data_IF_654452139357
#
_entry.id   IF_654452139357
#
_cell.length_a   1.000
_cell.length_b   1.000
_cell.length_c   1.000
_cell.angle_alpha   90.00
_cell.angle_beta   90.00
_cell.angle_gamma   90.00
#
_symmetry.space_group_name_H-M   'P 1'
#
loop_
_entity.id
_entity.type
_entity.pdbx_description
1 polymer ?
#
# COMPACT_ATOMS: atom_id res chain seq x y z
N UNK A 1 -14.12 -36.61 -21.81
CA UNK A 1 -14.24 -36.22 -23.17
C UNK A 1 -15.08 -35.10 -22.59
N UNK A 2 -14.68 -33.68 -21.65
CA UNK A 2 -15.65 -33.20 -21.53
C UNK A 2 -15.70 -31.75 -22.51
N UNK A 3 -17.65 -31.78 -22.27
CA UNK A 3 -18.17 -31.15 -23.69
C UNK A 3 -17.43 -29.24 -23.63
N UNK A 4 -16.75 -28.95 -24.68
CA UNK A 4 -16.30 -27.42 -24.47
C UNK A 4 -17.36 -27.01 -24.77
N UNK A 5 -17.54 -26.21 -23.68
CA UNK A 5 -19.03 -24.88 -23.39
C UNK A 5 -19.27 -24.20 -24.82
N UNK A 6 -20.50 -24.35 -25.53
CA UNK A 6 -20.38 -23.44 -26.52
C UNK A 6 -20.01 -22.18 -26.05
N UNK A 7 -19.25 -20.85 -26.87
CA UNK A 7 -19.04 -19.90 -26.86
C UNK A 7 -20.28 -18.89 -27.14
N UNK A 8 -20.85 -18.22 -26.40
CA UNK A 8 -22.13 -17.81 -26.41
C UNK A 8 -21.83 -16.49 -27.58
N UNK A 9 -22.68 -16.63 -28.38
CA UNK A 9 -22.81 -15.46 -29.63
C UNK A 9 -22.36 -13.90 -29.47
N UNK A 10 -22.04 -13.51 -30.11
CA UNK A 10 -20.92 -12.32 -29.58
C UNK A 10 -22.63 -11.77 -29.90
N UNK A 11 -22.04 -10.51 -28.90
CA UNK A 11 -23.79 -9.08 -28.29
C UNK A 11 -23.46 -8.37 -29.44
N UNK A 12 -24.32 -8.11 -30.03
CA UNK A 12 -24.62 -7.08 -31.34
C UNK A 12 -24.67 -5.89 -30.55
N UNK A 13 -23.91 -4.55 -30.53
CA UNK A 13 -24.20 -3.84 -30.17
C UNK A 13 -24.97 -2.70 -30.20
N UNK A 14 -26.05 -1.74 -29.34
CA UNK A 14 -27.17 -1.39 -29.82
C UNK A 14 -26.66 -0.18 -30.90
N UNK A 15 -27.69 0.27 -31.60
CA UNK A 15 -27.41 1.29 -32.82
C UNK A 15 -26.70 2.68 -31.93
N UNK A 16 -27.03 3.04 -30.11
CA UNK A 16 -26.72 3.85 -29.86
C UNK A 16 -25.34 3.99 -29.24
N UNK A 17 -24.39 2.71 -29.48
CA UNK A 17 -22.90 2.56 -28.30
C UNK A 17 -22.41 3.47 -28.32
N UNK A 18 -21.91 3.85 -29.49
CA UNK A 18 -21.12 5.06 -29.68
C UNK A 18 -21.14 6.67 -28.56
N UNK A 19 -22.89 6.43 -28.82
CA UNK A 19 -23.32 7.69 -27.75
C UNK A 19 -23.26 7.60 -26.58
N UNK A 20 -23.55 6.17 -26.09
CA UNK A 20 -23.44 6.12 -24.58
C UNK A 20 -21.74 5.94 -24.08
N UNK A 21 -20.90 5.30 -25.15
CA UNK A 21 -19.38 5.67 -24.85
C UNK A 21 -18.86 7.52 -24.61
N UNK A 22 -19.42 8.31 -25.33
CA UNK A 22 -18.80 9.41 -25.46
C UNK A 22 -19.77 10.25 -24.66
N UNK A 23 -19.91 9.44 -23.16
CA UNK A 23 -20.51 10.35 -22.25
C UNK A 23 -19.23 10.46 -21.22
N UNK A 24 -19.00 11.89 -20.91
CA UNK A 24 -17.96 12.41 -20.44
C UNK A 24 -18.00 11.55 -18.40
N UNK A 25 -16.47 11.34 -18.15
CA UNK A 25 -16.22 10.80 -17.08
C UNK A 25 -16.87 11.79 -16.33
N UNK A 26 -16.94 11.51 -14.66
CA UNK A 26 -17.57 12.45 -13.38
C UNK A 26 -16.30 11.53 -12.66
N UNK A 27 -15.33 12.16 -12.02
CA UNK A 27 -14.77 11.90 -10.46
C UNK A 27 -15.66 11.81 -9.32
N UNK A 28 -15.88 10.29 -8.87
CA UNK A 28 -16.50 9.68 -7.66
C UNK A 28 -16.43 10.32 -6.41
N UNK A 29 -15.29 10.83 -6.09
CA UNK A 29 -14.85 11.44 -5.21
C UNK A 29 -13.82 12.84 -5.70
N UNK A 30 -14.05 14.05 -5.59
CA UNK A 30 -13.54 15.10 -6.05
C UNK A 30 -12.73 15.44 -4.65
N UNK A 31 -11.29 15.47 -5.05
CA UNK A 31 -10.53 15.56 -3.74
C UNK A 31 -10.42 16.97 -3.23
N UNK A 32 -11.13 18.00 -3.88
CA UNK A 32 -11.37 19.03 -3.35
C UNK A 32 -12.12 19.06 -1.85
N UNK A 33 -13.44 18.19 -1.81
CA UNK A 33 -13.76 18.10 -0.46
C UNK A 33 -13.14 17.20 0.59
N UNK A 34 -12.13 16.90 0.41
CA UNK A 34 -11.09 16.21 1.27
C UNK A 34 -10.33 17.29 2.07
N UNK A 35 -10.39 17.47 3.34
CA UNK A 35 -9.64 18.12 4.08
C UNK A 35 -8.66 18.08 4.19
N UNK A 36 -7.60 18.86 3.42
CA UNK A 36 -6.08 18.38 3.12
C UNK A 36 -5.09 18.53 4.42
N UNK A 37 -4.51 17.45 4.81
CA UNK A 37 -3.29 17.70 6.21
C UNK A 37 -2.60 19.11 5.45
N UNK A 38 -2.25 19.15 7.25
CA UNK A 38 -1.23 21.01 7.37
C UNK A 38 -0.08 20.33 6.95
N UNK A 39 0.54 20.38 5.77
CA UNK A 39 1.53 19.82 5.36
C UNK A 39 2.95 21.07 5.69
N UNK A 40 2.12 21.74 5.92
CA UNK A 40 3.32 23.31 6.01
C UNK A 40 3.69 22.88 7.45
N UNK A 41 2.87 22.61 8.38
CA UNK A 41 3.04 22.14 9.83
C UNK A 41 3.80 21.23 9.82
N UNK A 42 3.47 19.64 9.11
CA UNK A 42 4.45 18.29 9.09
C UNK A 42 6.11 18.32 8.60
N UNK A 43 6.17 19.81 7.66
CA UNK A 43 7.38 20.06 7.06
C UNK A 43 8.54 21.00 8.37
N UNK A 44 7.49 21.73 8.58
CA UNK A 44 7.81 22.10 10.67
C UNK A 44 8.82 21.22 11.25
N UNK A 45 7.69 19.79 11.61
CA UNK A 45 7.73 19.12 12.94
C UNK A 45 8.88 17.90 12.49
N UNK A 46 8.88 17.73 10.91
CA UNK A 46 10.12 17.00 9.92
C UNK A 46 11.10 17.92 10.39
N UNK A 47 11.99 19.05 10.17
CA UNK A 47 12.62 19.39 10.45
C UNK A 47 13.39 19.29 11.82
N UNK A 48 12.95 18.58 12.51
CA UNK A 48 13.28 18.42 13.95
C UNK A 48 12.97 17.04 14.00
N UNK A 49 13.52 15.87 13.26
CA UNK A 49 13.38 14.56 13.93
C UNK A 49 14.25 13.78 13.95
N UNK A 50 14.31 13.36 15.00
CA UNK A 50 15.55 12.79 15.87
C UNK A 50 14.78 10.77 15.85
N UNK A 51 15.70 10.23 15.02
CA UNK A 51 15.93 8.82 14.76
C UNK A 51 15.60 8.05 16.59
N UNK A 52 14.25 7.48 16.20
CA UNK A 52 14.42 6.55 17.68
C UNK A 52 14.55 4.75 18.04
N UNK A 53 14.36 4.36 16.55
CA UNK A 53 14.11 3.30 16.22
C UNK A 53 14.40 3.04 14.73
N UNK A 54 14.56 1.48 14.70
CA UNK A 54 14.99 0.64 13.51
C UNK A 54 14.40 -0.37 13.10
N UNK A 55 14.16 -1.04 11.87
CA UNK A 55 14.05 -2.36 11.63
C UNK A 55 15.16 -2.95 10.13
N UNK A 56 15.49 -3.76 9.94
CA UNK A 56 16.01 -4.31 8.59
C UNK A 56 14.58 -5.56 8.42
N UNK A 57 14.59 -5.46 7.10
CA UNK A 57 13.06 -6.09 6.41
C UNK A 57 14.32 -7.32 5.71
N UNK A 58 14.47 -8.35 6.26
CA UNK A 58 15.59 -9.16 4.90
C UNK A 58 14.68 -9.38 3.33
N UNK A 59 15.37 -9.11 2.70
CA UNK A 59 14.71 -9.88 1.11
C UNK A 59 13.98 -11.54 1.39
N UNK A 60 12.77 -11.32 0.96
CA UNK A 60 11.46 -11.95 1.09
C UNK A 60 11.11 -13.05 2.36
N UNK A 61 11.27 -11.92 3.30
CA UNK A 61 10.43 -11.88 4.69
C UNK A 61 9.88 -10.35 4.63
N UNK A 62 9.44 -10.64 6.42
CA UNK A 62 8.43 -9.63 6.41
C UNK A 62 8.94 -9.22 7.72
N UNK A 63 9.03 -7.91 8.52
CA UNK A 63 9.74 -7.33 9.83
C UNK A 63 8.11 -6.46 10.25
N UNK A 64 8.22 -6.39 11.54
CA UNK A 64 6.93 -5.47 11.71
C UNK A 64 7.53 -4.49 12.48
N UNK A 65 6.93 -3.63 13.11
CA UNK A 65 7.54 -1.98 13.72
C UNK A 65 6.43 -1.75 14.25
N UNK A 66 6.22 -0.51 15.35
CA UNK A 66 5.64 0.00 16.26
C UNK A 66 6.10 1.69 15.83
N UNK A 67 4.73 2.17 15.54
CA UNK A 67 5.12 4.11 15.33
C UNK A 67 4.30 4.74 16.43
N UNK A 68 4.24 5.38 17.03
CA UNK A 68 3.69 6.45 18.43
C UNK A 68 2.98 7.14 17.03
N UNK A 69 1.59 7.57 17.55
CA UNK A 69 0.76 8.62 17.31
C UNK A 69 2.06 9.98 17.18
N UNK A 70 1.75 10.43 16.41
CA UNK A 70 2.49 12.33 16.16
C UNK A 70 4.31 11.28 15.58
N UNK A 71 4.39 10.67 15.28
CA UNK A 71 6.01 9.88 15.25
C UNK A 71 5.80 9.81 13.39
N UNK A 72 6.70 9.70 13.07
CA UNK A 72 7.18 9.54 11.74
C UNK A 72 7.83 7.91 11.32
N UNK A 73 7.46 7.26 10.04
CA UNK A 73 8.82 6.59 9.74
C UNK A 73 8.79 6.48 8.17
N UNK A 74 10.15 5.79 7.77
CA UNK A 74 10.58 5.88 6.43
C UNK A 74 10.88 4.44 5.88
N UNK A 75 10.28 4.12 4.85
CA UNK A 75 10.48 3.00 3.95
C UNK A 75 11.90 3.36 3.05
N UNK A 76 12.62 2.86 3.47
CA UNK A 76 14.05 3.42 2.41
C UNK A 76 14.47 1.68 2.10
N UNK A 77 15.09 2.15 0.32
CA UNK A 77 15.57 1.12 -0.24
C UNK A 77 17.83 1.86 0.02
N UNK A 78 18.22 0.37 0.19
CA UNK A 78 19.46 0.53 1.20
C UNK A 78 20.65 -0.35 0.28
N UNK A 79 20.53 -1.35 -0.67
CA UNK A 79 21.30 -1.77 -1.51
C UNK A 79 21.03 -2.16 -2.71
N UNK A 80 19.45 -2.46 -3.18
CA UNK A 80 19.51 -2.75 -4.46
C UNK A 80 17.85 -1.78 -4.87
N UNK A 81 17.48 -2.33 -5.79
CA UNK A 81 16.06 -1.90 -6.26
C UNK A 81 15.07 -2.97 -5.48
N UNK A 82 14.40 -2.57 -4.97
CA UNK A 82 13.76 -3.56 -4.11
C UNK A 82 12.06 -2.80 -3.42
N UNK A 83 11.13 -3.45 -4.17
CA UNK A 83 9.49 -3.23 -3.93
C UNK A 83 9.44 -3.79 -2.72
N UNK A 84 8.18 -2.91 -1.66
CA UNK A 84 7.87 -3.50 -0.42
C UNK A 84 6.37 -3.70 -0.24
N UNK A 85 5.71 -4.69 0.28
CA UNK A 85 4.32 -4.86 0.64
C UNK A 85 3.98 -4.30 2.25
N UNK A 86 3.41 -3.00 2.24
CA UNK A 86 3.12 -2.54 3.96
C UNK A 86 1.52 -2.91 3.75
N UNK A 87 0.98 -3.34 5.12
CA UNK A 87 0.28 -3.09 6.26
C UNK A 87 0.05 -2.42 7.15
N UNK A 88 -0.63 -1.69 7.84
CA UNK A 88 -0.69 -0.92 9.28
C UNK A 88 -2.57 -1.26 9.58
N UNK A 89 -2.04 -1.93 11.17
CA UNK A 89 -3.02 -1.44 11.96
C UNK A 89 -2.98 -0.48 13.04
N UNK A 90 -4.14 -0.21 13.65
CA UNK A 90 -3.87 0.58 14.86
C UNK A 90 -3.55 -0.82 16.19
N UNK A 91 -2.42 0.04 16.74
CA UNK A 91 -1.43 -0.98 17.87
C UNK A 91 -2.74 -1.36 18.94
N UNK A 92 -3.64 -1.26 19.02
CA UNK A 92 -4.54 -1.28 20.00
C UNK A 92 -5.51 -2.48 19.35
N UNK A 93 -5.93 -2.13 18.55
CA UNK A 93 -7.14 -2.94 17.62
C UNK A 93 -6.92 -3.16 16.01
N UNK A 94 -6.53 -4.79 16.24
CA UNK A 94 -6.45 -5.21 14.70
C UNK A 94 -7.81 -5.11 13.70
N UNK A 95 -8.53 -4.90 14.34
CA UNK A 95 -9.70 -4.68 13.32
C UNK A 95 -10.10 -3.35 12.41
N UNK A 96 -9.11 -2.52 12.79
CA UNK A 96 -8.80 -1.23 12.47
C UNK A 96 -7.65 -1.35 11.99
N UNK A 97 -8.06 -1.24 10.70
CA UNK A 97 -6.60 -1.47 9.51
C UNK A 97 -6.54 -0.89 8.60
N UNK A 98 -4.99 -1.24 7.40
CA UNK A 98 -5.24 -0.01 6.09
C UNK A 98 -6.26 -0.76 5.59
N UNK A 99 -7.00 0.01 4.08
CA UNK A 99 -8.17 -0.24 3.69
C UNK A 99 -7.93 0.63 1.98
N UNK A 100 -6.46 -0.46 1.04
CA UNK A 100 -6.58 0.05 0.02
C UNK A 100 -7.84 0.32 -1.26
N UNK A 101 -8.62 -0.40 -0.73
CA UNK A 101 -9.85 -0.08 -1.69
C UNK A 101 -10.85 1.22 -1.44
N UNK A 102 -10.82 2.61 -0.13
CA UNK A 102 -11.36 3.42 0.25
C UNK A 102 -10.61 4.26 -0.31
N UNK A 103 -9.08 3.99 -0.04
CA UNK A 103 -8.18 5.19 -0.30
C UNK A 103 -7.62 5.40 -1.43
N UNK A 104 -7.68 4.44 -2.32
CA UNK A 104 -7.70 4.00 -3.68
C UNK A 104 -8.70 5.07 -4.25
N UNK A 105 -10.21 4.82 -3.89
CA UNK A 105 -11.41 6.18 -4.13
C UNK A 105 -11.38 7.25 -4.10
N UNK A 106 -10.68 7.64 -2.79
CA UNK A 106 -10.88 8.90 -2.35
C UNK A 106 -9.51 9.74 -2.93
N UNK A 107 -8.27 8.72 -3.44
CA UNK A 107 -6.91 9.61 -3.59
C UNK A 107 -6.42 9.30 -5.63
N UNK A 108 -6.29 7.78 -5.98
CA UNK A 108 -6.09 7.50 -7.09
C UNK A 108 -5.30 6.13 -6.92
N UNK A 109 -5.07 5.60 -8.45
CA UNK A 109 -4.64 4.53 -7.78
C UNK A 109 -3.29 4.10 -7.13
N UNK A 110 -2.29 5.31 -7.55
CA UNK A 110 -1.37 5.57 -6.71
C UNK A 110 -1.39 6.29 -5.90
N UNK A 111 -0.85 6.48 -4.14
CA UNK A 111 -0.17 7.29 -3.32
C UNK A 111 0.94 8.06 -3.58
N UNK A 112 0.43 9.71 -3.05
CA UNK A 112 2.43 10.39 -2.75
C UNK A 112 2.13 11.39 -2.25
N UNK A 113 2.85 12.35 -1.83
CA UNK A 113 2.88 13.14 -0.70
C UNK A 113 1.57 14.26 -0.93
N UNK A 114 0.69 13.86 0.87
CA UNK A 114 -0.13 14.94 1.03
C UNK A 114 -1.45 13.81 1.33
N UNK A 115 -1.52 12.77 0.29
CA UNK A 115 -2.26 11.17 0.26
C UNK A 115 -2.03 10.49 2.01
N UNK A 116 -3.27 10.15 1.99
CA UNK A 116 -3.68 9.48 3.74
C UNK A 116 -4.07 8.12 3.06
N UNK A 117 -3.55 7.03 3.98
CA UNK A 117 -3.65 5.65 4.25
C UNK A 117 -4.86 5.63 5.12
N UNK A 118 -6.11 4.95 4.25
CA UNK A 118 -7.13 5.57 5.74
C UNK A 118 -7.63 4.13 5.59
N UNK A 119 -7.73 3.91 6.95
CA UNK A 119 -8.68 2.74 7.52
C UNK A 119 -9.52 2.06 7.04
N UNK A 120 -10.19 0.70 7.74
CA UNK A 120 -10.99 -0.16 7.28
C UNK A 120 -12.61 0.73 7.84
N UNK A 121 -13.50 0.39 7.35
CA UNK A 121 -15.42 0.27 8.33
C UNK A 121 -14.85 -0.16 9.37
N UNK A 122 -15.90 0.31 10.28
CA UNK A 122 -16.77 1.28 10.23
C UNK A 122 -15.69 2.61 10.65
N UNK A 123 -14.51 2.59 10.89
CA UNK A 123 -13.92 3.46 11.75
C UNK A 123 -13.17 4.50 10.34
N UNK A 124 -12.90 4.66 9.33
CA UNK A 124 -12.61 5.43 8.09
C UNK A 124 -12.11 6.62 8.99
N UNK A 125 -10.85 6.89 9.21
CA UNK A 125 -10.08 7.42 8.93
C UNK A 125 -8.70 7.41 8.89
N UNK A 126 -7.78 8.85 8.55
CA UNK A 126 -6.62 8.90 8.45
C UNK A 126 -5.47 7.66 9.49
N UNK A 127 -4.97 6.74 8.90
CA UNK A 127 -3.38 6.42 9.90
C UNK A 127 -2.54 6.63 9.63
N UNK A 128 -2.30 7.17 8.30
CA UNK A 128 -0.74 7.73 7.89
C UNK A 128 -0.84 8.70 7.37
N UNK A 129 -0.19 9.63 6.87
CA UNK A 129 -0.14 10.52 5.78
C UNK A 129 1.04 10.67 5.34
N UNK A 130 1.56 10.74 4.13
CA UNK A 130 2.75 10.71 3.12
C UNK A 130 3.29 11.98 3.14
N UNK A 131 4.10 12.16 4.08
CA UNK A 131 4.87 13.70 4.26
C UNK A 131 5.85 13.97 3.43
N UNK A 132 6.85 12.74 2.47
CA UNK A 132 7.84 12.61 1.88
C UNK A 132 7.92 11.79 0.99
N UNK A 133 8.23 11.67 -0.49
CA UNK A 133 8.64 10.70 -1.62
C UNK A 133 9.64 11.21 -2.50
N UNK A 134 10.87 10.42 -2.58
CA UNK A 134 11.77 10.81 -3.45
C UNK A 134 11.49 10.62 -4.69
N UNK A 135 10.67 9.64 -4.97
CA UNK A 135 9.97 9.44 -6.47
C UNK A 135 8.87 9.91 -6.99
N UNK A 136 8.67 11.09 -6.34
CA UNK A 136 7.65 11.75 -6.39
C UNK A 136 7.25 12.14 -8.19
N UNK A 137 8.46 12.41 -8.62
CA UNK A 137 9.09 13.09 -9.54
C UNK A 137 8.64 12.03 -10.83
N UNK A 138 8.34 10.61 -10.38
CA UNK A 138 7.88 9.91 -11.70
C UNK A 138 6.39 10.25 -12.26
N UNK A 139 5.73 10.20 -11.77
CA UNK A 139 3.91 10.81 -11.83
C UNK A 139 3.50 9.76 -12.81
N UNK A 140 3.11 9.85 -14.22
CA UNK A 140 2.90 8.81 -14.69
C UNK A 140 3.58 8.89 -15.79
N UNK A 141 3.72 7.50 -16.29
CA UNK A 141 4.62 7.37 -17.54
C UNK A 141 3.35 7.30 -19.02
N UNK A 142 4.23 7.04 -19.91
CA UNK A 142 3.37 6.39 -21.26
C UNK A 142 2.54 5.57 -21.19
N UNK A 143 2.68 4.12 -20.53
CA UNK A 143 1.80 3.28 -20.24
C UNK A 143 0.40 3.52 -19.50
N UNK A 144 0.77 4.75 -18.82
CA UNK A 144 -0.25 5.18 -17.72
C UNK A 144 0.38 3.72 -15.76
N UNK A 145 1.42 3.63 -15.77
CA UNK A 145 1.82 3.71 -14.37
C UNK A 145 2.44 4.43 -13.86
N UNK A 146 2.14 4.49 -12.55
CA UNK A 146 2.71 4.79 -11.14
C UNK A 146 3.53 4.19 -10.48
N UNK A 147 3.63 5.03 -9.37
CA UNK A 147 4.19 4.50 -8.37
C UNK A 147 3.33 3.82 -6.61
N UNK A 148 3.90 3.61 -5.43
CA UNK A 148 3.27 3.39 -4.41
C UNK A 148 1.58 2.91 -4.58
N UNK A 149 1.83 1.68 -5.15
CA UNK A 149 0.09 1.57 -5.86
C UNK A 149 -0.72 1.10 -4.46
N UNK A 150 -2.11 1.25 -4.86
CA UNK A 150 -3.28 0.73 -3.53
C UNK A 150 -4.35 0.25 -4.60
N UNK A 151 -3.66 -0.41 -5.67
CA UNK A 151 -4.64 -1.41 -6.69
C UNK A 151 -4.46 -2.68 -6.50
N UNK A 152 -3.15 -3.44 -6.32
CA UNK A 152 -2.76 -4.23 -5.52
C UNK A 152 -3.27 -4.81 -4.64
N UNK A 153 -3.11 -6.62 -4.56
CA UNK A 153 -3.43 -7.11 -3.06
C UNK A 153 -2.46 -7.24 -2.30
N UNK A 154 -1.30 -8.15 -2.44
CA UNK A 154 -0.14 -8.88 -2.52
C UNK A 154 0.07 -9.88 -3.29
N UNK A 155 1.19 -10.38 -3.68
CA UNK A 155 1.80 -12.08 -3.92
C UNK A 155 1.42 -12.87 -2.71
N UNK A 156 1.06 -14.05 -3.35
CA UNK A 156 0.11 -14.90 -2.08
C UNK A 156 0.06 -16.36 -2.74
N UNK A 157 0.22 -17.49 -1.93
CA UNK A 157 0.30 -18.20 -1.69
C UNK A 157 -0.29 -19.18 -2.66
N UNK A 158 -1.63 -18.73 -2.25
CA UNK A 158 -2.93 -19.70 -2.61
C UNK A 158 -3.21 -19.32 -4.38
N UNK A 159 -2.84 -17.84 -4.94
CA UNK A 159 -2.65 -17.66 -6.39
C UNK A 159 -1.58 -18.26 -6.73
N UNK A 160 -0.39 -18.38 -6.73
CA UNK A 160 0.61 -18.99 -6.61
C UNK A 160 0.45 -20.45 -6.90
N UNK A 161 -0.17 -21.27 -6.14
CA UNK A 161 -0.97 -22.56 -5.46
C UNK A 161 -1.84 -22.95 -7.38
N UNK A 162 -2.66 -22.06 -7.55
CA UNK A 162 -3.79 -22.08 -8.15
C UNK A 162 -3.05 -22.17 -9.67
N UNK A 163 -2.41 -20.80 -9.82
CA UNK A 163 -1.17 -21.27 -11.70
C UNK A 163 0.18 -21.91 -11.73
N UNK A 164 0.34 -22.24 -10.80
CA UNK A 164 1.83 -22.66 -10.69
C UNK A 164 1.54 -24.27 -10.64
N UNK A 165 0.46 -24.70 -9.33
CA UNK A 165 0.71 -26.20 -9.14
C UNK A 165 1.49 -26.29 -7.70
N UNK A 166 2.60 -25.20 -7.60
CA UNK A 166 3.24 -25.51 -6.21
C UNK A 166 3.05 -24.76 -4.66
N UNK A 167 3.57 -25.04 -3.95
CA UNK A 167 3.63 -24.17 -2.66
C UNK A 167 4.68 -23.35 -2.88
N UNK A 168 4.78 -22.02 -2.15
CA UNK A 168 5.77 -20.90 -2.11
C UNK A 168 5.31 -20.31 -0.61
N UNK A 169 6.47 -19.97 0.15
CA UNK A 169 5.66 -19.56 1.09
C UNK A 169 6.79 -18.25 1.82
N UNK A 170 7.36 -18.06 0.86
CA UNK A 170 7.68 -16.11 0.59
C UNK A 170 7.54 -15.30 0.23
N UNK A 171 6.03 -15.77 -0.64
CA UNK A 171 5.11 -14.83 -0.87
C UNK A 171 4.65 -13.51 0.32
N UNK A 172 4.69 -12.27 -0.42
CA UNK A 172 4.16 -11.04 0.47
C UNK A 172 3.00 -11.56 1.76
N UNK A 173 2.06 -12.01 1.29
CA UNK A 173 0.89 -12.33 1.99
C UNK A 173 1.31 -13.12 3.21
N UNK A 174 2.08 -14.29 3.30
CA UNK A 174 2.90 -15.51 4.30
C UNK A 174 4.04 -14.65 4.99
N UNK A 175 4.82 -14.07 4.15
CA UNK A 175 5.82 -12.92 5.11
C UNK A 175 5.18 -12.30 6.14
N UNK A 176 3.71 -11.15 5.66
CA UNK A 176 2.94 -10.35 6.55
C UNK A 176 2.37 -10.98 7.88
N UNK A 177 1.54 -12.07 7.38
CA UNK A 177 0.86 -12.56 8.55
C UNK A 177 2.33 -13.48 9.61
N UNK A 178 3.70 -14.00 9.48
CA UNK A 178 4.76 -14.28 9.82
C UNK A 178 4.87 -13.07 10.76
N UNK A 179 5.31 -12.01 10.21
CA UNK A 179 5.27 -10.84 11.11
C UNK A 179 4.53 -10.27 12.20
N UNK A 180 3.57 -9.94 11.27
CA UNK A 180 1.82 -9.94 12.84
C UNK A 180 1.84 -10.60 13.21
N UNK A 181 2.14 -12.26 13.32
CA UNK A 181 2.08 -13.38 14.19
C UNK A 181 2.78 -13.11 15.46
N UNK A 182 4.35 -12.64 14.76
CA UNK A 182 5.51 -12.68 15.52
C UNK A 182 5.52 -11.71 16.27
N UNK A 183 4.88 -10.46 16.24
CA UNK A 183 4.62 -8.97 17.11
C UNK A 183 3.91 -9.13 17.63
N UNK A 184 2.14 -9.93 17.83
CA UNK A 184 1.47 -10.26 18.68
C UNK A 184 1.25 -11.41 19.18
N UNK A 185 2.27 -12.22 19.08
CA UNK A 185 2.15 -13.72 19.43
C UNK A 185 0.88 -14.51 19.36
N UNK A 186 0.30 -14.40 17.80
CA UNK A 186 -0.56 -14.96 17.48
C UNK A 186 -0.10 -16.21 16.68
N UNK A 187 -0.88 -17.62 16.66
CA UNK A 187 -0.49 -18.44 15.92
C UNK A 187 -0.87 -17.74 14.18
N UNK A 188 0.29 -18.80 12.98
CA UNK A 188 -0.10 -18.41 11.80
C UNK A 188 -1.66 -17.92 11.40
N UNK A 189 -2.41 -19.37 11.47
CA UNK A 189 -3.79 -18.70 11.16
C UNK A 189 -4.72 -17.95 11.99
N UNK A 190 -4.20 -17.64 12.71
CA UNK A 190 -4.97 -16.44 13.93
C UNK A 190 -4.40 -14.87 13.13
N UNK A 191 -2.91 -15.01 12.84
CA UNK A 191 -2.35 -13.65 12.43
C UNK A 191 -3.25 -12.97 10.76
N UNK A 192 -3.41 -14.59 10.32
CA UNK A 192 -3.76 -14.64 8.71
C UNK A 192 -4.99 -13.60 8.34
N UNK A 193 -5.98 -13.76 9.04
CA UNK A 193 -7.20 -13.20 8.39
C UNK A 193 -7.22 -11.69 9.20
N UNK A 194 -6.24 -10.91 9.65
CA UNK A 194 -5.77 -9.59 9.39
C UNK A 194 -4.67 -9.17 8.59
N UNK A 195 -3.84 -9.51 8.25
CA UNK A 195 -3.30 -9.36 6.38
C UNK A 195 -4.62 -8.80 5.18
N UNK A 196 -4.26 -7.69 4.95
CA UNK A 196 -5.06 -7.07 4.07
C UNK A 196 -3.94 -6.97 3.47
N UNK A 197 -4.85 -6.10 2.28
CA UNK A 197 -4.83 -5.75 0.97
C UNK A 197 -3.13 -4.43 0.92
N UNK A 198 -2.22 -4.52 0.27
CA UNK A 198 -1.12 -3.61 0.59
C UNK A 198 -1.34 -2.22 0.21
N UNK A 199 -0.27 -1.51 0.96
CA UNK A 199 0.58 -0.51 -0.29
C UNK A 199 1.48 -0.89 -0.90
N UNK A 200 1.56 -1.32 -2.10
CA UNK A 200 2.53 -1.36 -2.88
C UNK A 200 4.01 -0.53 -3.50
N UNK A 201 4.83 -0.34 -2.06
CA UNK A 201 5.77 0.55 -1.70
C UNK A 201 6.48 0.82 -2.81
N UNK A 202 7.39 1.35 -3.68
CA UNK A 202 8.24 1.64 -4.66
C UNK A 202 7.66 0.75 -6.25
N UNK A 203 6.61 0.19 -5.71
CA UNK A 203 6.22 -1.08 -7.37
C UNK A 203 5.84 -0.01 -8.19
N UNK A 204 6.04 -0.46 -9.67
CA UNK A 204 5.41 0.70 -10.72
C UNK A 204 4.73 0.04 -11.19
N UNK A 205 3.62 -0.20 -11.48
CA UNK A 205 2.18 -0.40 -11.90
C UNK A 205 1.52 0.31 -12.59
N UNK A 206 -0.40 -0.31 -13.02
CA UNK A 206 -0.77 0.46 -13.85
C UNK A 206 -1.95 -0.50 -13.88
N UNK A 207 -2.76 -0.20 -14.98
CA UNK A 207 -3.93 -1.16 -16.18
C UNK A 207 -3.77 -0.66 -17.77
N UNK A 208 -3.23 -1.79 -18.41
CA UNK A 208 -2.98 -1.48 -19.52
C UNK A 208 -4.06 -0.93 -20.53
N UNK A 209 -3.50 -0.42 -21.46
CA UNK A 209 -4.64 0.45 -22.08
C UNK A 209 -5.52 -0.39 -22.65
N UNK A 210 -5.69 -1.23 -23.69
CA UNK A 210 -6.14 -2.14 -24.68
C UNK A 210 -6.94 -3.21 -23.76
N UNK A 211 -6.44 -3.57 -22.71
CA UNK A 211 -7.25 -4.64 -22.25
C UNK A 211 -7.57 -4.48 -20.68
N UNK A 212 -6.93 -3.30 -20.05
CA UNK A 212 -7.19 -3.14 -18.96
C UNK A 212 -6.93 -4.11 -17.75
N UNK A 213 -5.87 -4.98 -18.17
CA UNK A 213 -5.79 -5.80 -17.10
C UNK A 213 -4.23 -5.39 -15.93
N UNK A 214 -4.26 -5.51 -15.01
CA UNK A 214 -3.10 -5.06 -14.08
C UNK A 214 -1.30 -5.42 -14.53
N UNK A 215 -0.94 -4.25 -14.96
CA UNK A 215 0.88 -5.03 -15.26
C UNK A 215 1.59 -4.04 -14.05
N UNK A 216 2.99 -4.53 -14.10
CA UNK A 216 3.97 -4.24 -13.46
C UNK A 216 5.27 -4.18 -14.40
N UNK A 217 6.23 -3.09 -14.12
CA UNK A 217 7.39 -2.82 -14.79
C UNK A 217 8.25 -3.08 -13.83
N UNK A 218 9.98 -2.52 -14.42
CA UNK A 218 10.47 -2.71 -13.05
C UNK A 218 10.61 -1.30 -12.65
N UNK A 219 10.96 -1.06 -11.13
CA UNK A 219 11.00 -0.01 -10.24
C UNK A 219 12.02 0.84 -10.71
N UNK A 220 11.59 2.23 -10.80
CA UNK A 220 12.48 3.38 -10.69
C UNK A 220 13.39 3.65 -9.46
N UNK A 221 13.09 2.62 -8.21
CA UNK A 221 13.79 3.31 -7.02
C UNK A 221 15.20 2.56 -7.01
N UNK A 222 16.21 3.35 -5.99
CA UNK A 222 17.44 3.03 -6.26
C UNK A 222 17.97 3.18 -4.38
N UNK A 223 18.98 2.55 -4.45
CA UNK A 223 19.53 2.49 -2.33
C UNK A 223 19.42 4.44 -2.68
N UNK A 224 18.87 4.33 -1.40
CA UNK A 224 18.70 6.02 -1.17
C UNK A 224 17.13 6.80 -1.11
N UNK A 225 16.73 5.94 -1.65
CA UNK A 225 15.08 6.14 -2.18
C UNK A 225 14.74 5.91 -0.58
N UNK A 226 13.37 7.09 -0.43
CA UNK A 226 12.45 6.69 0.52
C UNK A 226 11.42 7.10 0.29
N UNK A 227 10.20 6.51 0.49
CA UNK A 227 8.71 7.18 0.99
C UNK A 227 8.63 7.32 2.69
N UNK A 228 8.48 8.29 2.95
CA UNK A 228 8.11 8.91 4.80
C UNK A 228 6.86 9.11 4.88
N UNK A 229 6.34 8.94 6.21
CA UNK A 229 4.82 8.77 6.43
C UNK A 229 4.64 9.08 8.35
N UNK A 230 3.74 10.11 8.50
CA UNK A 230 3.38 10.83 9.65
C UNK A 230 2.48 9.92 10.25
N UNK A 231 2.28 9.05 11.32
CA UNK A 231 1.29 8.35 11.95
C UNK A 231 0.61 9.24 12.92
N UNK A 232 -0.79 8.97 12.52
CA UNK A 232 -2.17 10.14 12.67
C UNK A 232 -2.56 9.31 13.80
N UNK A 233 -2.33 8.27 14.13
CA UNK A 233 -2.69 7.25 15.13
C UNK A 233 -1.36 6.34 15.44
N UNK A 234 -1.23 5.83 16.99
CA UNK A 234 -0.73 4.45 16.94
C UNK A 234 -0.36 3.43 15.99
N UNK A 235 0.55 3.06 15.38
CA UNK A 235 0.06 2.12 14.40
C UNK A 235 1.22 0.36 14.87
N UNK A 236 1.05 -0.51 14.75
CA UNK A 236 1.43 -1.44 14.13
C UNK A 236 1.95 -1.15 12.73
N UNK A 237 3.20 -1.41 12.07
CA UNK A 237 3.19 -2.04 10.79
C UNK A 237 3.98 -3.27 10.61
N UNK A 238 3.72 -3.44 10.02
CA UNK A 238 4.59 -4.65 8.99
C UNK A 238 5.09 -4.45 7.33
N UNK A 239 6.29 -4.58 6.87
CA UNK A 239 6.76 -4.30 5.39
C UNK A 239 7.49 -5.48 4.99
N UNK A 240 6.93 -6.03 3.96
CA UNK A 240 7.32 -7.24 3.18
C UNK A 240 8.13 -7.07 2.20
N UNK A 241 9.67 -7.33 2.06
CA UNK A 241 11.00 -7.36 1.02
C UNK A 241 10.28 -8.22 -0.08
N UNK A 242 9.28 -7.80 -0.94
CA UNK A 242 8.59 -8.64 -1.86
C UNK A 242 10.06 -10.05 -2.91
N UNK A 243 9.26 -10.65 -2.81
CA UNK A 243 10.27 -12.12 -3.80
C UNK A 243 10.22 -11.63 -5.50
N UNK A 244 9.53 -10.65 -5.77
CA UNK A 244 9.66 -10.00 -6.90
C UNK A 244 11.02 -9.05 -7.29
N UNK A 245 11.48 -8.56 -6.49
CA UNK A 245 12.80 -8.02 -6.42
C UNK A 245 12.19 -6.58 -6.74
N UNK A 246 12.62 -6.11 -7.59
CA UNK A 246 11.91 -4.44 -8.42
C UNK A 246 10.69 -4.72 -9.25
N UNK A 247 10.22 -5.94 -9.52
CA UNK A 247 9.37 -6.72 -10.33
C UNK A 247 9.66 -6.65 -11.95
N UNK A 248 10.49 -6.80 -12.14
CA UNK A 248 11.22 -6.34 -13.41
C UNK A 248 11.13 -7.65 -14.91
N UNK A 249 10.71 -8.71 -13.68
CA UNK A 249 10.73 -10.02 -14.67
C UNK A 249 9.28 -10.99 -14.04
N UNK A 250 9.20 -11.61 -13.03
CA UNK A 250 8.48 -12.55 -12.56
C UNK A 250 7.94 -11.93 -11.46
N UNK A 251 6.51 -12.74 -11.04
CA UNK A 251 6.36 -12.39 -9.44
C UNK A 251 6.35 -13.76 -8.47
N UNK A 252 6.68 -13.58 -7.51
CA UNK A 252 6.49 -15.11 -6.54
C UNK A 252 7.78 -16.12 -6.69
N UNK A 253 9.09 -15.95 -6.97
CA UNK A 253 10.40 -16.62 -7.43
C UNK A 253 10.96 -16.31 -7.15
N UNK A 254 12.13 -17.36 -6.26
CA UNK A 254 13.36 -16.84 -6.17
C UNK A 254 14.43 -16.25 -7.16
N UNK A 255 13.94 -16.22 -8.40
CA UNK A 255 15.09 -15.78 -9.17
C UNK A 255 14.65 -14.08 -9.43
N UNK A 256 14.25 -13.72 -9.26
CA UNK A 256 14.64 -12.00 -9.04
C UNK A 256 15.39 -11.51 -8.14
N UNK A 257 16.38 -11.00 -8.18
CA UNK A 257 17.57 -10.23 -7.06
C UNK A 257 16.50 -10.01 -6.09
N UNK A 258 16.65 -10.11 -4.93
CA UNK A 258 16.15 -9.21 -4.03
C UNK A 258 17.05 -8.60 -2.85
N UNK A 259 16.52 -7.79 -2.12
CA UNK A 259 17.68 -6.80 -1.49
C UNK A 259 16.50 -6.56 0.15
N UNK A 260 16.84 -6.16 0.90
CA UNK A 260 16.36 -5.85 2.25
C UNK A 260 16.06 -4.46 1.89
N UNK A 261 14.91 -4.05 2.96
CA UNK A 261 14.52 -2.50 3.16
C UNK A 261 14.49 -2.35 4.14
N UNK A 262 15.13 -1.47 4.43
CA UNK A 262 15.41 -0.42 5.67
C UNK A 262 13.54 0.00 6.24
N UNK A 263 13.23 0.09 7.57
CA UNK A 263 12.68 1.04 8.17
C UNK A 263 12.65 1.63 9.50
N UNK A 264 13.03 3.23 9.27
CA UNK A 264 13.72 3.98 10.52
C UNK A 264 12.13 4.22 10.75
N UNK A 265 12.09 5.21 11.97
CA UNK A 265 11.39 5.63 12.77
C UNK A 265 12.08 6.53 13.84
N UNK A 266 11.07 8.01 13.46
CA UNK A 266 11.47 9.09 14.48
C UNK A 266 10.44 9.70 15.03
N UNK A 267 10.90 10.06 16.05
CA UNK A 267 10.47 11.38 17.14
C UNK A 267 10.58 13.00 16.33
N UNK A 268 9.52 13.46 16.09
CA UNK A 268 9.75 15.01 16.18
C UNK A 268 9.29 15.80 16.79
N UNK A 269 9.82 17.36 17.14
CA UNK A 269 9.24 18.04 18.64
C UNK A 269 7.85 17.80 18.62
N UNK A 270 7.41 17.30 19.40
CA UNK A 270 6.09 17.46 19.94
C UNK A 270 5.58 18.65 20.26
N UNK A 271 6.04 19.30 20.40
CA UNK A 271 5.62 21.20 21.03
C UNK A 271 4.92 21.53 19.60
N UNK A 272 5.43 20.84 18.36
CA UNK A 272 5.13 21.39 16.99
C UNK A 272 3.65 20.80 16.50
N UNK A 273 3.26 19.76 17.73
CA UNK A 273 2.10 18.90 17.37
C UNK A 273 0.93 18.83 18.03
N UNK A 274 1.44 19.77 19.38
CA UNK A 274 0.26 20.14 20.41
C UNK A 274 -1.33 20.42 20.12
N UNK A 275 -1.49 21.21 18.94
CA UNK A 275 -2.98 21.30 18.51
C UNK A 275 -3.41 20.78 17.01
N UNK A 276 -2.14 19.79 16.84
CA UNK A 276 -2.37 18.80 15.69
C UNK A 276 -4.10 18.05 16.12
N UNK A 277 -4.46 18.36 15.19
CA UNK A 277 -6.45 17.80 15.18
C UNK A 277 -6.10 16.25 14.66
N UNK A 278 -5.45 15.35 15.68
CA UNK A 278 -5.40 13.99 15.25
C UNK A 278 -6.66 13.36 15.03
N UNK A 279 -7.12 12.23 14.23
CA UNK A 279 -8.16 12.01 13.62
C UNK A 279 -8.94 11.13 14.33
N UNK A 280 -10.61 11.50 14.90
CA UNK A 280 -10.98 10.45 15.67
C UNK A 280 -11.62 9.42 14.59
N UNK A 281 -12.27 8.60 14.91
CA UNK A 281 -12.98 7.82 14.30
C UNK A 281 -14.27 8.19 13.90
N UNK A 282 -14.66 7.99 12.46
CA UNK A 282 -15.85 7.85 11.70
C UNK A 282 -16.89 8.17 12.89
N UNK A 283 -17.99 9.00 12.14
CA UNK A 283 -18.50 9.73 13.31
C UNK A 283 -20.20 9.29 12.66
N UNK A 284 -19.97 8.33 11.62
CA UNK A 284 -21.46 8.46 11.17
C UNK A 284 -22.16 6.89 12.03
N UNK A 285 -23.46 7.36 12.74
CA UNK A 285 -24.31 6.48 13.58
C UNK A 285 -24.76 5.40 12.56
N UNK A 286 -24.69 4.43 12.77
CA UNK A 286 -25.67 2.95 12.22
C UNK A 286 -27.27 3.52 12.33
N UNK A 287 -28.11 3.41 11.59
CA UNK A 287 -29.56 3.09 11.55
C UNK A 287 -30.19 2.75 12.83
N UNK A 288 -29.43 1.59 13.54
CA UNK A 288 -29.94 0.86 14.72
C UNK A 288 -29.27 0.96 15.95
#
# INVERSE_FOLDING_TARGET
>A
MTAKSAIPAPIQAPADAAERRAHRPVVVYPNGTLPAPDMARLEEARATLEKIDEIIVPPRDGGAFEVPKGHFFRVVSIEGPQVGDLNLWNAADLSERFFSGKTRALHATHVSVGDRLWSSLPHLRPMATITHDTLAWYGWDEDGAGLHDVIGTRCDPYTNRLLSGGDYHHCCHSNLTRALGGVKGLAFREAEPHVHDVLNVFMCTGFTKDTHQYFMKASPVRPGDYIEFFAEIDLIGALSACPGGDCSATHSSDAAACYPLKVEIFRPDMGLLKDWPFPARNGYRNPE
#
